data_IF_633763885883
#
_entry.id   IF_633763885883
#
_cell.length_a   1.000
_cell.length_b   1.000
_cell.length_c   1.000
_cell.angle_alpha   90.00
_cell.angle_beta   90.00
_cell.angle_gamma   90.00
#
_symmetry.space_group_name_H-M   'P 1'
#
loop_
_entity.id
_entity.type
_entity.pdbx_description
1 polymer ?
#
# COMPACT_ATOMS: atom_id res chain seq x y z
N UNK A 1 7.85 12.66 -37.32
CA UNK A 1 8.61 12.92 -35.84
C UNK A 1 8.67 12.27 -34.49
N UNK A 2 7.12 11.97 -33.89
CA UNK A 2 7.19 11.22 -32.89
C UNK A 2 6.88 9.61 -33.55
N UNK A 3 7.19 9.01 -33.98
CA UNK A 3 7.06 7.36 -34.38
C UNK A 3 8.59 7.54 -34.83
N UNK A 4 9.63 8.04 -35.32
CA UNK A 4 10.99 8.49 -35.11
C UNK A 4 11.28 8.39 -33.94
N UNK A 5 11.27 9.05 -33.23
CA UNK A 5 11.80 9.36 -31.44
C UNK A 5 10.89 8.36 -31.08
N UNK A 6 9.73 7.63 -30.91
CA UNK A 6 9.67 6.01 -30.63
C UNK A 6 10.72 4.86 -30.84
N UNK A 7 10.65 4.65 -31.96
CA UNK A 7 11.45 3.72 -32.35
C UNK A 7 12.89 4.21 -32.17
N UNK A 8 13.62 4.95 -32.27
CA UNK A 8 14.82 5.71 -31.37
C UNK A 8 15.21 5.35 -29.74
N UNK A 9 14.15 5.77 -28.84
CA UNK A 9 13.92 5.19 -27.29
C UNK A 9 13.47 3.60 -27.70
N UNK A 10 13.27 2.75 -28.60
CA UNK A 10 13.02 1.40 -28.99
C UNK A 10 14.55 0.87 -28.95
N UNK A 11 15.37 1.56 -29.82
CA UNK A 11 16.52 0.85 -29.92
C UNK A 11 17.45 1.54 -28.76
N UNK A 12 17.21 2.52 -28.01
CA UNK A 12 18.18 2.83 -26.82
C UNK A 12 18.09 1.77 -25.79
N UNK A 13 17.18 1.63 -25.44
CA UNK A 13 16.59 0.27 -24.84
C UNK A 13 16.68 -1.23 -24.70
N UNK A 14 16.58 -1.44 -26.06
CA UNK A 14 17.53 -2.54 -26.84
C UNK A 14 18.80 -2.62 -26.68
N UNK A 15 19.80 -1.32 -26.68
CA UNK A 15 21.16 -1.22 -26.40
C UNK A 15 21.55 -1.69 -24.89
N UNK A 16 20.82 -1.29 -24.12
CA UNK A 16 21.33 -1.19 -22.34
C UNK A 16 20.98 -2.73 -22.08
N UNK A 17 19.98 -3.65 -23.06
CA UNK A 17 19.73 -4.67 -22.51
C UNK A 17 21.35 -5.96 -22.80
N UNK A 18 22.60 -5.24 -22.74
CA UNK A 18 23.61 -6.40 -23.13
C UNK A 18 24.84 -6.16 -21.96
N UNK A 19 24.44 -5.05 -20.97
CA UNK A 19 25.35 -5.64 -19.90
C UNK A 19 25.54 -7.03 -19.19
N UNK A 20 26.38 -7.61 -19.81
CA UNK A 20 26.82 -9.36 -19.68
C UNK A 20 27.39 -9.21 -17.72
N UNK A 21 26.31 -9.83 -17.51
CA UNK A 21 26.58 -10.39 -15.82
C UNK A 21 28.00 -10.79 -16.03
N UNK A 22 29.16 -10.67 -16.19
CA UNK A 22 30.44 -10.79 -15.87
C UNK A 22 30.67 -10.24 -14.37
N UNK A 23 30.96 -11.44 -13.10
CA UNK A 23 31.27 -11.16 -11.49
C UNK A 23 32.71 -11.65 -11.68
N UNK A 24 32.92 -9.78 -11.25
CA UNK A 24 34.92 -9.56 -10.88
C UNK A 24 34.70 -10.01 -9.54
N UNK A 25 35.87 -11.04 -9.37
CA UNK A 25 36.59 -11.48 -7.92
C UNK A 25 37.78 -10.30 -7.92
N UNK A 26 38.15 -10.00 -6.69
CA UNK A 26 39.61 -9.58 -6.38
C UNK A 26 40.04 -10.58 -5.72
N UNK A 27 41.01 -10.93 -6.37
CA UNK A 27 42.39 -12.10 -5.47
C UNK A 27 43.61 -11.35 -5.44
N UNK A 28 44.54 -11.02 -4.01
CA UNK A 28 45.61 -10.77 -4.43
C UNK A 28 45.85 -9.31 -5.32
N UNK A 29 45.19 -8.38 -5.14
CA UNK A 29 44.35 -6.99 -6.33
C UNK A 29 44.37 -6.91 -7.60
N UNK A 30 44.11 -8.19 -7.89
CA UNK A 30 43.61 -8.44 -9.43
C UNK A 30 42.43 -8.57 -9.60
N UNK A 31 41.66 -7.89 -10.74
CA UNK A 31 40.50 -8.11 -10.99
C UNK A 31 40.16 -9.61 -12.01
N UNK A 32 39.80 -10.33 -11.70
CA UNK A 32 39.61 -11.59 -12.68
C UNK A 32 37.76 -11.54 -12.66
N UNK A 33 37.66 -12.05 -14.38
CA UNK A 33 36.14 -12.24 -14.35
C UNK A 33 35.88 -13.98 -14.74
N UNK A 34 35.01 -14.54 -14.11
CA UNK A 34 34.67 -15.75 -14.16
C UNK A 34 33.42 -15.83 -14.94
N UNK A 35 33.88 -17.02 -15.98
CA UNK A 35 32.69 -17.52 -17.00
C UNK A 35 32.78 -19.00 -17.13
N UNK A 36 31.59 -19.48 -15.99
CA UNK A 36 31.75 -21.27 -15.74
C UNK A 36 33.06 -21.35 -15.44
N UNK A 37 33.86 -21.82 -16.42
CA UNK A 37 35.12 -22.81 -16.39
C UNK A 37 36.16 -21.81 -16.60
N UNK A 38 35.62 -21.07 -17.50
CA UNK A 38 37.54 -19.96 -17.90
C UNK A 38 37.60 -18.84 -17.09
N UNK A 39 38.52 -18.21 -16.59
CA UNK A 39 39.13 -17.28 -15.51
C UNK A 39 39.73 -16.26 -16.46
N UNK A 40 39.20 -14.96 -16.67
CA UNK A 40 39.42 -13.86 -18.03
C UNK A 40 40.13 -12.69 -16.85
N UNK A 41 41.26 -12.19 -17.13
CA UNK A 41 42.06 -10.77 -16.84
C UNK A 41 42.02 -10.11 -17.82
N UNK A 42 41.38 -8.98 -17.60
CA UNK A 42 41.41 -7.80 -18.71
C UNK A 42 40.91 -8.15 -20.18
N UNK A 43 40.12 -9.07 -19.84
CA UNK A 43 38.61 -9.85 -21.29
C UNK A 43 40.27 -11.25 -21.94
N UNK A 44 41.25 -11.24 -21.17
CA UNK A 44 41.79 -12.10 -22.03
C UNK A 44 42.00 -13.73 -21.26
N UNK A 45 41.58 -14.52 -21.74
CA UNK A 45 41.99 -16.03 -21.04
C UNK A 45 43.14 -16.52 -20.49
N UNK A 46 43.15 -16.03 -19.29
CA UNK A 46 44.29 -16.42 -18.21
C UNK A 46 44.05 -17.82 -17.75
N UNK A 47 42.55 -19.25 -17.72
CA UNK A 47 43.01 -20.00 -17.24
C UNK A 47 43.94 -21.21 -17.16
N UNK A 48 44.59 -21.10 -18.87
CA UNK A 48 46.07 -21.89 -18.72
C UNK A 48 46.66 -21.43 -18.34
N UNK A 49 47.68 -20.38 -18.04
CA UNK A 49 48.25 -19.31 -17.10
C UNK A 49 48.51 -19.68 -15.81
N UNK A 50 47.42 -19.37 -15.04
CA UNK A 50 47.26 -19.75 -13.73
C UNK A 50 47.47 -21.34 -13.23
N UNK A 51 48.54 -20.85 -12.29
CA UNK A 51 48.87 -22.30 -11.37
C UNK A 51 47.33 -23.05 -10.61
N UNK A 52 47.29 -23.85 -10.52
CA UNK A 52 46.15 -24.91 -10.11
C UNK A 52 45.41 -24.58 -8.35
N UNK A 53 46.61 -23.84 -8.05
CA UNK A 53 46.27 -23.27 -6.40
C UNK A 53 45.54 -21.45 -6.68
N UNK A 54 45.79 -21.28 -7.60
CA UNK A 54 45.34 -20.02 -7.74
C UNK A 54 43.85 -20.06 -8.17
N UNK A 55 43.69 -21.24 -9.49
CA UNK A 55 42.59 -21.16 -10.13
C UNK A 55 41.72 -21.93 -8.54
N UNK A 56 41.75 -21.97 -7.80
CA UNK A 56 41.29 -22.89 -6.90
C UNK A 56 40.49 -21.85 -5.82
N UNK A 57 41.79 -20.72 -5.79
CA UNK A 57 41.39 -19.80 -4.71
C UNK A 57 40.22 -18.79 -5.77
N UNK A 58 40.54 -18.13 -6.69
CA UNK A 58 39.54 -17.56 -7.69
C UNK A 58 38.22 -18.19 -7.65
N UNK A 59 38.01 -19.27 -7.88
CA UNK A 59 37.06 -20.29 -8.22
C UNK A 59 35.63 -20.44 -6.94
N UNK A 60 36.97 -20.72 -5.68
CA UNK A 60 36.25 -20.32 -4.23
C UNK A 60 35.98 -19.41 -3.74
N UNK A 61 35.85 -18.15 -4.18
CA UNK A 61 36.03 -16.94 -4.06
C UNK A 61 34.82 -16.35 -4.91
N UNK A 62 34.46 -16.87 -6.17
CA UNK A 62 33.61 -16.61 -7.10
C UNK A 62 32.26 -17.73 -5.79
N UNK A 63 32.18 -18.81 -6.14
CA UNK A 63 31.06 -19.55 -5.28
C UNK A 63 30.86 -18.78 -3.74
N UNK A 64 31.62 -18.57 -3.02
CA UNK A 64 31.56 -17.31 -1.64
C UNK A 64 30.51 -16.38 -1.73
N UNK A 65 31.16 -15.64 -2.94
CA UNK A 65 30.71 -14.22 -3.65
C UNK A 65 28.74 -14.83 -4.12
N UNK A 66 29.02 -15.52 -4.95
CA UNK A 66 27.98 -15.86 -5.44
C UNK A 66 26.69 -16.86 -4.16
N UNK A 67 27.16 -17.21 -3.80
CA UNK A 67 26.44 -17.64 -2.07
C UNK A 67 25.88 -16.86 -1.52
N UNK A 68 26.62 -15.85 -1.30
CA UNK A 68 26.54 -14.23 -0.39
C UNK A 68 25.41 -13.68 -1.24
N UNK A 69 25.66 -13.34 -2.85
CA UNK A 69 24.42 -12.62 -3.55
C UNK A 69 23.07 -13.37 -3.58
N UNK A 70 23.35 -14.80 -3.54
CA UNK A 70 21.95 -15.08 -4.10
C UNK A 70 21.11 -15.70 -2.00
N UNK A 71 22.01 -15.14 -1.00
CA UNK A 71 21.32 -15.43 0.36
C UNK A 71 20.90 -13.92 0.38
N UNK A 72 21.40 -12.60 0.27
CA UNK A 72 20.95 -11.56 0.33
C UNK A 72 19.53 -11.22 -0.78
N UNK A 73 20.05 -11.76 -1.93
CA UNK A 73 18.53 -11.44 -3.22
C UNK A 73 17.60 -12.47 -2.22
N UNK A 74 17.37 -13.62 -1.45
CA UNK A 74 16.08 -14.27 -0.75
C UNK A 74 16.24 -13.83 0.45
N UNK A 75 16.72 -13.12 1.24
CA UNK A 75 16.38 -11.78 2.35
C UNK A 75 15.86 -10.88 1.50
N UNK A 76 15.89 -10.20 0.69
CA UNK A 76 15.48 -8.69 0.24
C UNK A 76 13.96 -9.16 -0.47
N UNK A 77 14.10 -10.31 -0.93
CA UNK A 77 12.59 -10.76 -1.58
C UNK A 77 11.76 -10.99 -0.93
N UNK A 78 12.31 -11.67 0.56
CA UNK A 78 11.24 -11.88 1.75
C UNK A 78 10.61 -10.59 2.54
N UNK A 79 11.88 -9.58 2.54
CA UNK A 79 11.82 -8.49 3.56
C UNK A 79 10.46 -7.83 2.57
N UNK A 80 10.87 -7.79 1.30
CA UNK A 80 10.13 -7.21 0.67
C UNK A 80 8.78 -7.83 -0.11
N UNK A 81 8.32 -8.88 0.33
CA UNK A 81 7.38 -9.79 0.73
C UNK A 81 6.84 -9.15 2.11
N UNK A 82 7.08 -9.52 3.10
CA UNK A 82 6.71 -8.95 4.42
C UNK A 82 6.36 -7.72 4.39
N UNK A 83 7.05 -6.93 3.41
CA UNK A 83 6.41 -5.07 3.85
C UNK A 83 5.51 -5.25 2.86
N UNK A 84 5.12 -5.94 1.97
CA UNK A 84 4.24 -6.29 0.90
C UNK A 84 2.40 -5.95 2.02
N UNK A 85 2.95 -7.19 2.68
CA UNK A 85 2.29 -7.73 3.29
C UNK A 85 1.47 -6.95 4.82
N UNK A 86 2.07 -6.30 5.54
CA UNK A 86 2.71 -5.04 6.49
C UNK A 86 1.23 -4.11 6.18
N UNK A 87 1.37 -3.89 4.78
CA UNK A 87 1.14 -2.26 3.92
C UNK A 87 -0.71 -3.12 3.70
N UNK A 88 -0.55 -4.24 3.49
CA UNK A 88 -1.91 -4.62 3.23
C UNK A 88 -2.80 -5.01 4.63
N UNK A 89 -2.06 -5.05 5.20
CA UNK A 89 -2.79 -5.23 6.72
C UNK A 89 -3.22 -4.25 7.05
N UNK A 90 -2.05 -3.19 7.15
CA UNK A 90 -2.20 -1.94 7.90
C UNK A 90 -3.11 -1.01 6.76
N UNK A 91 -3.62 -1.19 5.61
CA UNK A 91 -4.92 -0.84 4.68
C UNK A 91 -6.06 -1.51 4.69
N UNK A 92 -6.06 -2.38 5.03
CA UNK A 92 -7.18 -3.19 6.10
C UNK A 92 -7.86 -2.87 7.04
N UNK A 93 -6.94 -2.73 8.37
CA UNK A 93 -7.11 -2.23 9.33
C UNK A 93 -7.67 -0.33 9.68
N UNK A 94 -7.18 0.32 9.12
CA UNK A 94 -7.31 1.86 8.53
C UNK A 94 -8.71 1.56 7.62
N UNK A 95 -9.21 1.20 6.99
CA UNK A 95 -10.73 0.69 6.24
C UNK A 95 -11.62 0.36 7.24
N UNK A 96 -11.23 -1.01 7.83
CA UNK A 96 -12.18 -1.18 8.97
C UNK A 96 -12.50 -0.28 9.97
N UNK A 97 -11.17 0.62 10.69
CA UNK A 97 -11.22 1.89 11.79
C UNK A 97 -12.36 3.03 11.16
N UNK A 98 -11.93 3.64 9.79
CA UNK A 98 -12.86 4.00 9.17
C UNK A 98 -14.62 3.63 9.14
N UNK A 99 -14.70 2.76 8.62
CA UNK A 99 -16.07 1.77 8.74
C UNK A 99 -16.55 1.89 10.06
N UNK A 100 -16.26 1.66 10.83
CA UNK A 100 -16.51 1.46 12.59
C UNK A 100 -17.16 3.05 12.70
N UNK A 101 -16.03 3.56 12.50
CA UNK A 101 -16.03 4.90 13.01
C UNK A 101 -17.19 5.80 12.12
N UNK A 102 -17.46 5.43 11.11
CA UNK A 102 -18.71 5.91 10.23
C UNK A 102 -20.32 5.73 10.91
N UNK A 103 -19.90 3.92 11.16
CA UNK A 103 -20.93 3.50 11.73
C UNK A 103 -21.44 4.18 13.29
N UNK A 104 -20.31 3.97 13.90
CA UNK A 104 -20.78 5.04 15.45
C UNK A 104 -21.26 6.40 15.39
N UNK A 105 -20.72 7.08 14.23
CA UNK A 105 -21.30 8.53 13.96
C UNK A 105 -22.46 8.20 13.35
N UNK A 106 -23.06 7.32 12.20
CA UNK A 106 -24.28 7.56 12.37
C UNK A 106 -25.23 7.23 13.17
N UNK A 107 -24.66 6.21 13.87
CA UNK A 107 -25.89 5.45 15.44
C UNK A 107 -25.82 6.65 16.26
N UNK A 108 -24.65 7.65 16.56
CA UNK A 108 -25.02 8.55 17.64
C UNK A 108 -25.79 9.73 16.98
N UNK A 109 -25.89 9.95 15.35
CA UNK A 109 -26.60 10.82 14.87
C UNK A 109 -28.21 10.11 14.93
N UNK A 110 -28.33 9.40 15.02
CA UNK A 110 -29.69 8.67 14.80
C UNK A 110 -30.10 8.78 16.18
N UNK A 111 -29.33 8.43 16.98
CA UNK A 111 -30.25 8.73 18.59
C UNK A 111 -30.04 10.21 19.10
N UNK A 112 -29.39 11.25 18.49
CA UNK A 112 -29.63 12.50 18.93
C UNK A 112 -30.98 12.91 18.38
N UNK A 113 -31.33 12.11 16.84
CA UNK A 113 -32.41 13.44 15.66
C UNK A 113 -33.84 12.21 17.18
N UNK A 114 -33.74 10.97 17.40
CA UNK A 114 -34.62 10.55 18.41
C UNK A 114 -34.51 11.07 19.12
N UNK A 115 -34.17 11.13 20.26
CA UNK A 115 -34.27 11.79 21.23
C UNK A 115 -34.71 13.70 21.11
N UNK A 116 -34.13 14.47 20.22
CA UNK A 116 -35.21 15.27 19.81
C UNK A 116 -36.73 15.46 19.13
N UNK A 117 -36.92 14.38 18.45
CA UNK A 117 -37.93 13.97 18.20
C UNK A 117 -38.63 14.16 20.11
N UNK A 118 -38.66 13.06 20.24
CA UNK A 118 -38.99 12.12 21.28
C UNK A 118 -39.45 13.59 22.18
N UNK A 119 -38.57 14.36 22.83
CA UNK A 119 -38.53 15.88 23.60
C UNK A 119 -39.74 16.47 23.03
N UNK A 120 -39.84 16.84 21.70
CA UNK A 120 -40.59 17.58 21.15
C UNK A 120 -42.08 17.29 21.05
N UNK A 121 -42.05 16.02 20.85
CA UNK A 121 -43.48 14.86 20.86
C UNK A 121 -44.02 15.37 22.23
N UNK A 122 -42.88 14.76 23.16
CA UNK A 122 -43.41 14.97 24.89
C UNK A 122 -44.04 16.85 25.21
N UNK A 123 -43.52 17.60 24.77
CA UNK A 123 -43.65 18.94 24.74
C UNK A 123 -44.46 19.46 24.70
N UNK A 124 -44.98 19.18 23.04
CA UNK A 124 -46.30 19.44 22.04
C UNK A 124 -47.28 18.72 23.00
N UNK A 125 -47.64 17.76 23.33
CA UNK A 125 -48.52 16.52 24.29
C UNK A 125 -48.58 17.51 25.13
N UNK A 126 -47.32 17.43 25.92
CA UNK A 126 -48.09 18.57 27.65
C UNK A 126 -48.89 19.70 27.02
N UNK A 127 -48.16 20.81 26.13
CA UNK A 127 -49.11 21.84 26.34
C UNK A 127 -50.53 22.43 25.73
N UNK A 128 -50.54 21.02 24.64
CA UNK A 128 -51.73 20.72 24.19
C UNK A 128 -52.55 19.85 24.77
N UNK A 129 -52.41 19.14 25.89
CA UNK A 129 -53.11 18.78 27.07
C UNK A 129 -53.49 19.75 27.75
N UNK A 130 -52.70 21.12 28.06
CA UNK A 130 -52.95 21.98 29.08
C UNK A 130 -53.71 23.54 28.20
N UNK A 131 -54.22 23.40 27.18
CA UNK A 131 -54.70 24.04 26.05
C UNK A 131 -53.86 25.74 26.15
N UNK A 132 -52.44 25.07 26.04
CA UNK A 132 -52.03 26.54 25.76
C UNK A 132 -51.31 26.80 24.72
N UNK A 133 -52.02 26.39 23.44
CA UNK A 133 -51.84 26.48 22.30
C UNK A 133 -52.65 27.01 21.62
N UNK A 134 -52.27 27.84 21.15
CA UNK A 134 -52.67 28.80 19.76
C UNK A 134 -52.47 28.34 18.90
N UNK A 135 -54.11 28.40 17.74
CA UNK A 135 -54.14 27.14 16.52
C UNK A 135 -52.59 27.98 15.90
N UNK A 136 -52.06 28.92 15.71
CA UNK A 136 -51.03 29.02 15.40
C UNK A 136 -49.68 28.57 15.90
N UNK A 137 -49.66 28.41 17.01
CA UNK A 137 -48.52 27.75 17.67
C UNK A 137 -48.71 25.91 17.64
N UNK A 138 -50.11 25.94 17.51
CA UNK A 138 -50.08 24.43 17.02
C UNK A 138 -49.87 23.94 15.28
N UNK A 139 -49.81 24.86 14.91
CA UNK A 139 -48.93 24.61 13.28
C UNK A 139 -48.20 24.42 12.95
N UNK A 140 -47.58 25.48 14.22
CA UNK A 140 -45.65 25.53 14.35
C UNK A 140 -44.85 24.77 14.88
N UNK A 141 -45.97 23.86 15.70
CA UNK A 141 -45.36 22.46 16.50
C UNK A 141 -45.37 21.70 15.48
N UNK A 142 -46.29 21.37 15.07
CA UNK A 142 -46.67 20.00 14.27
C UNK A 142 -45.58 20.28 13.26
N UNK A 143 -45.39 21.70 12.39
CA UNK A 143 -44.17 21.57 11.37
C UNK A 143 -42.93 21.10 11.76
N UNK A 144 -42.77 21.96 13.56
CA UNK A 144 -41.22 21.45 14.07
C UNK A 144 -41.12 19.97 13.70
N UNK A 145 -42.67 19.21 14.58
CA UNK A 145 -42.10 17.98 14.20
C UNK A 145 -42.17 16.91 13.36
N UNK A 146 -43.13 17.25 12.19
CA UNK A 146 -42.85 16.78 11.21
C UNK A 146 -41.21 16.87 10.44
N UNK A 147 -40.36 18.54 10.76
CA UNK A 147 -39.35 18.50 10.32
C UNK A 147 -37.96 17.34 11.17
N UNK A 148 -38.39 17.30 12.52
CA UNK A 148 -37.52 15.89 12.76
C UNK A 148 -37.75 15.03 12.33
N UNK A 149 -38.93 14.25 12.92
CA UNK A 149 -39.17 12.96 11.80
C UNK A 149 -39.20 13.00 10.56
N UNK A 150 -39.03 14.06 9.54
CA UNK A 150 -38.26 13.52 8.56
C UNK A 150 -36.71 13.48 8.70
N UNK A 151 -36.11 14.25 9.29
CA UNK A 151 -34.60 14.24 9.69
C UNK A 151 -34.04 12.84 10.54
N UNK A 152 -35.16 12.41 11.55
CA UNK A 152 -34.85 10.64 11.69
C UNK A 152 -35.16 10.00 10.81
N UNK A 153 -36.05 10.26 9.94
CA UNK A 153 -36.24 9.01 8.54
C UNK A 153 -34.72 9.05 7.87
N UNK A 154 -34.13 10.52 7.53
CA UNK A 154 -32.85 10.54 6.84
C UNK A 154 -31.83 9.76 7.65
N UNK A 155 -31.93 10.01 9.03
CA UNK A 155 -30.17 9.31 9.88
C UNK A 155 -30.49 8.16 9.86
N UNK A 156 -32.07 7.30 9.64
CA UNK A 156 -32.18 5.98 9.98
C UNK A 156 -31.60 5.25 8.63
N UNK A 157 -32.02 5.64 7.43
CA UNK A 157 -31.43 5.21 6.66
C UNK A 157 -30.04 5.67 5.67
N UNK A 158 -29.42 6.42 7.02
CA UNK A 158 -27.59 5.80 7.39
C UNK A 158 -27.12 5.65 7.79
N UNK A 159 -28.02 4.45 8.45
CA UNK A 159 -27.43 4.22 9.80
C UNK A 159 -27.06 2.44 9.08
#
# INVERSE_FOLDING_TARGET
MKNILRLLLLVIFLMIGVSIKAQEIKVNEVVYEVKKDLIFKDGADVTNTLTPEEKTKIRSAFEKRKLQMGETERVEKQLEKAEKEQKKAEKKQKQAEKALKKKQKAQSNFEKATKKHEVATKKYEKLKKKGKLSPQDEQKWLEKIEKLNTNLAKTKRRL
#
